data_IF_405088271170
#
_entry.id   IF_405088271170
#
_cell.length_a   1.000
_cell.length_b   1.000
_cell.length_c   1.000
_cell.angle_alpha   90.00
_cell.angle_beta   90.00
_cell.angle_gamma   90.00
#
_symmetry.space_group_name_H-M   'P 1'
#
loop_
_entity.id
_entity.type
_entity.pdbx_description
1 polymer ?
#
# COMPACT_ATOMS: atom_id res chain seq x y z
N UNK A 1 7.98 -20.08 0.46
CA UNK A 1 7.16 -18.89 0.22
C UNK A 1 5.86 -18.96 0.31
N UNK A 2 5.24 -18.23 1.39
CA UNK A 2 3.90 -18.70 1.49
C UNK A 2 3.11 -17.95 -0.11
N UNK A 3 2.19 -18.73 -0.16
CA UNK A 3 1.15 -18.62 -1.46
C UNK A 3 0.52 -16.92 -2.17
N UNK A 4 0.70 -16.26 -1.10
CA UNK A 4 0.36 -14.65 -1.07
C UNK A 4 1.67 -14.25 -1.57
N UNK A 5 2.35 -14.45 -1.27
CA UNK A 5 3.88 -13.71 -0.90
C UNK A 5 4.38 -14.14 -2.68
N UNK A 6 4.15 -15.29 -3.01
CA UNK A 6 4.36 -15.47 -4.25
C UNK A 6 3.48 -14.81 -5.52
N UNK A 7 2.01 -14.95 -5.06
CA UNK A 7 1.49 -13.79 -5.90
C UNK A 7 2.11 -12.44 -6.10
N UNK A 8 2.51 -11.73 -5.32
CA UNK A 8 3.05 -10.47 -4.96
C UNK A 8 4.18 -10.42 -5.97
N UNK A 9 5.26 -11.86 -5.82
CA UNK A 9 6.54 -12.10 -6.62
C UNK A 9 6.07 -11.87 -8.40
N UNK A 10 4.93 -12.84 -8.68
CA UNK A 10 4.67 -13.22 -9.87
C UNK A 10 3.78 -11.83 -10.41
N UNK A 11 3.71 -11.22 -10.16
CA UNK A 11 2.32 -9.15 -10.40
C UNK A 11 3.74 -8.64 -10.43
N UNK A 12 4.96 -8.38 -9.54
CA UNK A 12 6.08 -8.38 -9.91
C UNK A 12 6.39 -8.24 -11.35
N UNK A 13 6.69 -9.37 -11.43
CA UNK A 13 7.37 -10.44 -12.66
C UNK A 13 6.82 -9.24 -13.87
N UNK A 14 5.55 -9.70 -13.68
CA UNK A 14 4.39 -9.40 -15.33
C UNK A 14 4.44 -7.80 -15.52
N UNK A 15 5.02 -7.03 -14.42
CA UNK A 15 5.26 -5.49 -14.14
C UNK A 15 6.48 -5.20 -14.81
N UNK A 16 7.34 -5.83 -15.01
CA UNK A 16 8.64 -5.93 -14.90
C UNK A 16 9.78 -5.49 -13.85
N UNK A 17 9.41 -5.41 -12.66
CA UNK A 17 9.69 -4.87 -11.69
C UNK A 17 10.37 -6.12 -11.08
N UNK A 18 12.07 -5.72 -10.51
CA UNK A 18 12.52 -7.17 -9.44
C UNK A 18 12.65 -6.66 -8.28
N UNK A 19 12.29 -7.18 -7.78
CA UNK A 19 11.60 -7.29 -6.73
C UNK A 19 12.39 -8.68 -5.49
N UNK A 20 12.79 -8.38 -4.63
CA UNK A 20 13.34 -8.95 -3.49
C UNK A 20 12.24 -8.90 -2.11
N UNK A 21 11.48 -10.21 -1.80
CA UNK A 21 10.36 -10.60 -0.94
C UNK A 21 11.61 -10.83 0.65
N UNK A 22 11.11 -10.11 1.34
CA UNK A 22 11.72 -10.63 2.88
C UNK A 22 10.49 -11.11 3.74
N UNK A 23 10.89 -12.68 3.97
CA UNK A 23 10.22 -12.70 5.06
C UNK A 23 10.53 -12.80 6.72
N UNK A 24 9.67 -12.52 7.76
CA UNK A 24 9.95 -12.84 9.22
C UNK A 24 9.60 -13.61 9.67
N UNK A 25 10.01 -14.11 11.18
CA UNK A 25 9.42 -15.05 11.92
C UNK A 25 7.98 -13.58 13.18
N UNK A 26 8.05 -12.94 13.20
CA UNK A 26 7.38 -11.88 13.11
C UNK A 26 6.63 -11.35 12.35
N UNK A 27 5.53 -10.56 13.00
CA UNK A 27 4.55 -10.05 12.20
C UNK A 27 4.83 -8.75 11.68
N UNK A 28 5.01 -8.34 10.34
CA UNK A 28 5.20 -6.73 10.58
C UNK A 28 4.51 -6.22 9.50
N UNK A 29 2.74 -6.58 10.24
CA UNK A 29 1.55 -5.83 9.92
C UNK A 29 1.18 -4.23 10.15
N UNK A 30 1.66 -3.94 11.35
CA UNK A 30 2.12 -2.34 12.01
C UNK A 30 3.35 -1.92 10.86
N UNK A 31 3.23 -0.61 10.74
CA UNK A 31 4.22 0.32 10.30
C UNK A 31 5.65 0.32 10.91
N UNK A 32 5.35 0.32 12.13
CA UNK A 32 6.62 0.12 13.56
C UNK A 32 7.20 -1.22 13.30
N UNK A 33 6.32 -2.02 13.43
CA UNK A 33 6.76 -3.46 13.78
C UNK A 33 7.48 -4.24 12.24
N UNK A 34 6.85 -3.26 11.28
CA UNK A 34 7.95 -3.95 9.65
C UNK A 34 9.16 -3.02 9.67
N UNK A 35 9.20 -1.53 10.01
CA UNK A 35 10.41 -0.88 10.73
C UNK A 35 11.43 -1.07 11.42
N UNK A 36 10.94 -1.51 12.42
CA UNK A 36 11.65 -2.11 13.96
C UNK A 36 12.55 -3.63 12.89
N UNK A 37 11.70 -4.57 12.32
CA UNK A 37 11.99 -5.49 11.80
C UNK A 37 13.28 -5.17 10.54
N UNK A 38 13.23 -4.37 9.89
CA UNK A 38 13.80 -4.24 8.47
C UNK A 38 15.08 -3.40 8.78
N UNK A 39 15.13 -2.15 9.81
CA UNK A 39 15.79 -1.82 10.53
C UNK A 39 16.00 -0.53 9.59
N UNK A 40 14.72 0.28 8.99
CA UNK A 40 14.78 1.68 8.58
C UNK A 40 13.68 2.21 9.33
N UNK A 41 13.70 3.72 8.64
CA UNK A 41 12.69 4.80 9.22
C UNK A 41 11.46 4.10 8.83
N UNK A 42 10.40 4.65 9.94
CA UNK A 42 9.56 4.87 9.79
C UNK A 42 8.54 5.16 8.66
N UNK A 43 9.05 6.09 8.16
CA UNK A 43 8.78 6.81 7.08
C UNK A 43 8.93 6.14 5.93
N UNK A 44 9.82 5.66 5.51
CA UNK A 44 9.88 4.46 4.50
C UNK A 44 9.52 3.25 4.21
N UNK A 45 8.21 3.03 5.38
CA UNK A 45 6.81 2.18 5.10
C UNK A 45 5.71 2.84 4.39
N UNK A 46 5.51 1.75 3.16
CA UNK A 46 4.21 2.08 2.41
C UNK A 46 2.99 1.40 3.37
N UNK A 47 2.28 2.02 3.79
CA UNK A 47 0.57 1.64 4.27
C UNK A 47 -0.18 1.55 3.28
N UNK A 48 -0.72 0.98 2.69
CA UNK A 48 -1.54 0.55 2.14
C UNK A 48 -3.13 0.41 2.85
N UNK A 49 -3.80 1.52 2.50
CA UNK A 49 -4.81 1.71 3.07
C UNK A 49 -6.11 1.90 1.90
N UNK A 50 -7.00 1.01 2.57
CA UNK A 50 -8.36 0.64 1.33
C UNK A 50 -9.42 1.25 1.79
N UNK A 51 -10.17 1.89 1.02
CA UNK A 51 -11.50 2.73 1.55
C UNK A 51 -12.30 2.80 0.29
N UNK A 52 -13.79 2.88 0.81
CA UNK A 52 -14.33 2.80 -0.30
C UNK A 52 -15.46 4.24 -0.57
N UNK A 53 -15.25 5.00 -1.63
CA UNK A 53 -15.51 5.99 -2.33
C UNK A 53 -16.87 5.22 -3.21
N UNK A 54 -18.40 6.18 -2.47
CA UNK A 54 -19.79 5.58 -3.86
C UNK A 54 -19.34 4.27 -4.01
N UNK A 55 -19.17 3.31 -2.92
CA UNK A 55 -18.98 1.83 -3.18
C UNK A 55 -18.14 1.47 -3.52
N UNK A 56 -16.96 2.15 -4.65
CA UNK A 56 -15.71 1.81 -5.37
C UNK A 56 -14.68 1.87 -4.67
N UNK A 57 -13.83 0.46 -4.59
CA UNK A 57 -12.89 0.67 -3.92
C UNK A 57 -11.40 1.26 -4.28
N UNK A 58 -11.10 2.36 -3.75
CA UNK A 58 -9.90 3.09 -3.97
C UNK A 58 -8.66 2.67 -2.64
N UNK A 59 -7.42 2.94 -2.88
CA UNK A 59 -6.33 2.64 -2.20
C UNK A 59 -5.20 3.81 -2.34
N UNK A 60 -5.03 4.22 -1.10
CA UNK A 60 -4.09 4.96 -0.90
C UNK A 60 -2.56 4.54 0.06
N UNK A 61 -1.55 4.77 -0.31
CA UNK A 61 -0.46 4.12 -0.35
C UNK A 61 0.49 4.92 0.83
N UNK A 62 0.14 5.44 2.04
CA UNK A 62 0.57 6.24 3.07
C UNK A 62 2.09 6.23 3.58
N UNK A 63 2.92 6.83 3.32
CA UNK A 63 4.43 6.71 4.29
C UNK A 63 3.38 6.94 5.82
N UNK A 64 4.68 5.57 6.61
CA UNK A 64 4.13 4.75 7.49
C UNK A 64 4.31 6.09 8.88
N UNK A 65 5.04 7.62 8.75
CA UNK A 65 5.22 8.53 9.69
C UNK A 65 4.04 9.36 9.06
N UNK A 66 3.47 9.43 8.17
CA UNK A 66 2.14 10.27 8.04
C UNK A 66 0.79 9.60 8.21
N UNK A 67 -0.46 10.01 8.42
CA UNK A 67 -1.75 10.27 8.82
C UNK A 67 -2.34 10.52 7.68
N UNK A 68 -3.05 9.31 6.96
CA UNK A 68 -3.94 10.01 6.12
C UNK A 68 -5.28 11.20 6.07
N UNK A 69 -5.30 12.46 5.15
CA UNK A 69 -6.15 13.24 5.43
C UNK A 69 -7.36 12.69 4.62
N UNK A 70 -8.61 11.92 5.09
CA UNK A 70 -9.84 11.80 4.46
C UNK A 70 -10.37 12.82 3.59
N UNK A 71 -10.12 14.24 4.37
CA UNK A 71 -10.99 15.43 3.20
C UNK A 71 -9.80 15.49 2.25
N UNK A 72 -9.01 15.16 2.26
CA UNK A 72 -7.87 15.43 1.20
C UNK A 72 -8.15 14.25 0.24
N UNK A 73 -8.13 12.84 0.19
CA UNK A 73 -8.73 11.85 -0.48
C UNK A 73 -10.15 12.02 -1.04
N UNK A 74 -11.09 12.65 -0.25
CA UNK A 74 -12.41 13.25 -0.81
C UNK A 74 -12.64 14.10 -1.91
N UNK A 75 -11.49 15.12 -1.43
CA UNK A 75 -11.43 15.71 -2.67
C UNK A 75 -10.75 15.80 -3.97
N UNK A 76 -9.53 14.66 -3.69
CA UNK A 76 -9.35 13.74 -4.85
C UNK A 76 -10.06 13.34 -5.67
N UNK A 77 -10.82 12.46 -5.20
CA UNK A 77 -12.34 11.81 -5.48
C UNK A 77 -13.50 12.48 -5.92
N UNK A 78 -13.55 13.79 -5.67
CA UNK A 78 -14.25 14.79 -6.54
C UNK A 78 -15.70 14.49 -5.50
N UNK A 79 -15.85 14.20 -4.07
CA UNK A 79 -16.51 14.07 -3.32
C UNK A 79 -16.74 14.35 -2.20
N UNK A 80 -18.06 14.43 -0.97
CA UNK A 80 -18.04 15.00 -0.11
C UNK A 80 -17.18 13.75 1.02
N UNK A 81 -16.85 14.79 1.87
CA UNK A 81 -16.27 13.56 2.73
C UNK A 81 -17.06 12.73 3.41
N UNK A 82 -18.48 12.64 3.41
CA UNK A 82 -19.12 12.01 4.06
C UNK A 82 -18.96 10.17 3.21
N UNK A 83 -18.36 10.67 1.71
CA UNK A 83 -18.64 9.17 0.61
C UNK A 83 -17.46 8.46 0.96
N UNK A 84 -16.16 9.23 1.88
CA UNK A 84 -15.31 8.25 1.70
C UNK A 84 -15.12 7.58 3.43
N UNK A 85 -15.34 6.21 3.13
CA UNK A 85 -15.45 5.01 4.28
C UNK A 85 -14.46 4.46 4.21
N UNK A 86 -13.61 3.99 5.35
CA UNK A 86 -12.91 2.57 5.55
C UNK A 86 -13.12 1.36 4.97
N UNK A 87 -12.86 0.98 4.11
CA UNK A 87 -13.03 -0.65 3.83
C UNK A 87 -13.05 -1.54 4.83
N UNK A 88 -14.23 -2.61 4.81
CA UNK A 88 -14.02 -3.32 5.91
C UNK A 88 -12.97 -4.88 5.40
N UNK A 89 -12.39 -5.36 6.35
CA UNK A 89 -11.70 -6.30 6.24
C UNK A 89 -12.15 -7.28 4.92
N UNK A 90 -13.21 -7.70 4.73
CA UNK A 90 -14.37 -8.38 3.93
C UNK A 90 -14.20 -7.39 2.58
N UNK A 91 -13.85 -6.62 2.36
CA UNK A 91 -14.57 -5.76 1.37
C UNK A 91 -12.51 -5.86 0.66
N UNK A 92 -11.56 -5.71 1.59
CA UNK A 92 -10.27 -5.49 1.10
C UNK A 92 -9.87 -6.94 0.23
N UNK A 93 -10.43 -8.21 1.33
CA UNK A 93 -9.99 -9.47 0.66
C UNK A 93 -10.53 -9.58 -0.83
N UNK A 94 -12.15 -8.94 -0.60
CA UNK A 94 -12.90 -8.90 -2.44
C UNK A 94 -12.13 -8.13 -3.32
N UNK A 95 -11.87 -6.90 -2.98
CA UNK A 95 -11.17 -6.11 -4.41
C UNK A 95 -9.85 -6.56 -4.47
N UNK A 96 -8.87 -6.67 -3.30
CA UNK A 96 -7.41 -6.88 -3.57
C UNK A 96 -7.14 -8.97 -3.56
N UNK A 97 -8.26 -8.90 -3.15
CA UNK A 97 -7.02 -11.05 -2.85
C UNK A 97 -6.44 -11.34 -1.56
N UNK A 98 -6.19 -9.87 -0.71
CA UNK A 98 -5.36 -10.15 0.41
C UNK A 98 -5.82 -9.59 1.59
N UNK A 99 -5.14 -9.95 2.55
CA UNK A 99 -5.89 -9.95 4.09
C UNK A 99 -5.43 -8.15 4.57
N UNK A 100 -6.25 -7.42 5.19
CA UNK A 100 -5.58 -6.35 5.94
C UNK A 100 -4.11 -7.08 6.06
N UNK A 101 -3.45 -5.95 6.51
CA UNK A 101 -1.64 -5.99 7.40
C UNK A 101 -1.19 -6.83 6.03
N UNK A 102 -1.36 -7.15 4.99
CA UNK A 102 -0.55 -7.89 3.91
C UNK A 102 -0.69 -7.25 2.43
N UNK A 103 -1.76 -6.06 2.52
CA UNK A 103 -2.07 -5.83 1.28
C UNK A 103 -1.06 -5.50 0.21
N UNK A 104 -0.82 -6.13 -0.80
CA UNK A 104 0.97 -4.81 -1.43
C UNK A 104 -0.03 -3.93 -2.20
N UNK A 105 1.20 -3.30 -3.13
CA UNK A 105 0.64 -2.03 -3.48
C UNK A 105 -0.17 -2.06 -5.26
N UNK A 106 0.14 -3.43 -5.44
CA UNK A 106 -0.08 -3.66 -6.91
C UNK A 106 -0.66 -5.22 -6.79
N UNK A 107 -0.66 -5.75 -8.08
CA UNK A 107 -1.07 -7.46 -8.11
C UNK A 107 -2.65 -7.28 -7.77
N UNK A 108 -3.40 -6.64 -7.09
CA UNK A 108 -5.35 -6.55 -6.65
C UNK A 108 -5.89 -8.02 -7.90
N UNK A 109 -7.02 -8.06 -7.49
CA UNK A 109 -8.14 -8.59 -8.27
C UNK A 109 -9.03 -7.68 -8.72
N UNK A 110 -9.07 -6.75 -8.44
CA UNK A 110 -9.86 -5.66 -8.97
C UNK A 110 -8.68 -4.46 -9.25
N UNK A 111 -9.07 -3.96 -10.57
CA UNK A 111 -8.10 -2.30 -10.90
C UNK A 111 -8.58 -1.83 -9.84
N UNK A 112 -8.23 -0.61 -9.34
CA UNK A 112 -8.72 0.04 -8.72
C UNK A 112 -7.95 2.03 -8.77
N UNK A 113 -8.77 3.15 -8.32
CA UNK A 113 -7.59 4.26 -8.19
C UNK A 113 -6.80 4.09 -6.98
N UNK A 114 -5.54 4.60 -7.54
CA UNK A 114 -4.43 4.20 -6.53
C UNK A 114 -3.62 6.04 -6.47
N UNK A 115 -3.68 6.54 -4.91
CA UNK A 115 -2.92 7.45 -4.67
C UNK A 115 -1.79 6.90 -4.12
N UNK A 116 -0.35 7.94 -3.96
CA UNK A 116 0.93 7.39 -3.69
C UNK A 116 0.82 8.84 -2.80
N UNK A 117 0.90 8.66 -1.74
CA UNK A 117 1.65 10.21 -0.30
C UNK A 117 3.08 10.36 -1.09
N UNK A 118 3.28 11.54 -1.55
CA UNK A 118 4.22 12.03 -2.29
C UNK A 118 5.45 12.35 -1.63
N UNK A 119 5.25 12.61 -0.12
CA UNK A 119 6.74 12.14 0.80
C UNK A 119 7.39 10.81 0.92
N UNK A 120 7.05 9.85 0.34
CA UNK A 120 7.53 8.42 -0.26
C UNK A 120 8.47 9.00 -1.09
N UNK A 121 8.03 9.88 -2.11
CA UNK A 121 9.58 10.04 -3.33
C UNK A 121 10.82 10.95 -2.56
N UNK A 122 10.95 11.27 -1.15
CA UNK A 122 11.78 11.58 -0.22
C UNK A 122 13.29 10.46 -0.15
N UNK A 123 12.99 9.16 -0.29
CA UNK A 123 13.89 8.38 -0.14
C UNK A 123 14.07 7.41 -1.65
N UNK A 124 15.06 6.99 -1.52
CA UNK A 124 15.58 6.20 -2.48
C UNK A 124 15.11 4.68 -2.76
N UNK A 125 14.90 4.04 -1.46
CA UNK A 125 14.05 3.20 -0.88
C UNK A 125 13.04 3.20 -0.38
N UNK A 126 11.91 2.27 -0.70
CA UNK A 126 10.64 2.52 0.51
C UNK A 126 10.39 0.65 0.51
N UNK A 127 9.52 0.43 1.84
CA UNK A 127 8.73 -0.89 2.02
C UNK A 127 7.83 -0.98 1.69
N UNK A 128 7.25 -2.11 1.14
CA UNK A 128 5.68 -2.44 1.32
C UNK A 128 5.22 -3.60 1.59
N UNK A 129 4.12 -4.11 1.91
CA UNK A 129 3.72 -5.27 2.03
C UNK A 129 3.47 -6.26 0.95
N UNK A 130 4.20 -7.37 1.44
CA UNK A 130 4.30 -8.35 0.13
C UNK A 130 3.20 -9.59 0.04
N UNK A 131 2.14 -9.55 0.40
CA UNK A 131 0.95 -10.41 0.16
C UNK A 131 0.78 -11.18 1.98
N UNK A 132 1.25 -10.83 2.94
CA UNK A 132 1.04 -11.78 4.20
C UNK A 132 1.56 -10.47 5.52
N UNK A 133 1.19 -11.04 6.39
CA UNK A 133 2.01 -10.15 7.88
C UNK A 133 3.06 -10.24 8.06
N UNK A 134 4.12 -11.17 6.95
CA UNK A 134 5.40 -11.38 7.77
C UNK A 134 6.15 -11.38 6.55
N UNK A 135 5.80 -10.51 5.68
CA UNK A 135 6.42 -10.41 4.21
C UNK A 135 6.51 -8.96 3.59
N UNK A 136 7.60 -8.78 3.56
CA UNK A 136 7.55 -6.99 2.43
C UNK A 136 8.55 -6.77 1.61
N UNK A 137 8.91 -6.37 0.75
CA UNK A 137 10.22 -5.85 -0.32
C UNK A 137 10.07 -4.39 -0.55
N UNK A 138 11.20 -4.04 -1.05
CA UNK A 138 12.08 -3.03 -1.22
C UNK A 138 11.78 -2.67 -2.73
N UNK A 139 11.19 -1.46 -2.74
CA UNK A 139 10.86 -0.76 -3.91
C UNK A 139 11.18 0.82 -3.98
N UNK A 140 11.95 1.41 -4.87
CA UNK A 140 12.13 2.50 -5.57
C UNK A 140 11.09 3.33 -5.31
N UNK A 141 10.28 4.70 -4.86
CA UNK A 141 8.85 4.96 -4.87
C UNK A 141 8.76 5.66 -6.02
N UNK A 142 9.93 6.06 -7.78
CA UNK A 142 9.07 6.08 -9.13
C UNK A 142 8.48 4.80 -9.85
N UNK A 143 9.35 3.56 -9.42
CA UNK A 143 8.83 2.08 -9.51
C UNK A 143 7.96 1.79 -9.03
N UNK A 144 7.37 2.51 -7.74
CA UNK A 144 5.93 1.75 -6.76
C UNK A 144 5.19 2.67 -7.79
N UNK A 145 4.96 3.85 -7.91
CA UNK A 145 4.27 4.68 -8.63
C UNK A 145 4.23 4.07 -10.03
N UNK A 146 4.81 3.91 -10.51
CA UNK A 146 4.50 3.27 -11.98
C UNK A 146 4.30 1.91 -12.16
N UNK A 147 4.13 1.08 -10.98
CA UNK A 147 4.02 -0.53 -11.30
C UNK A 147 2.12 -0.66 -10.73
N UNK A 148 2.28 0.17 -9.86
CA UNK A 148 0.86 0.24 -9.41
C UNK A 148 -0.54 1.12 -9.97
N UNK A 149 0.22 2.17 -11.27
CA UNK A 149 -0.33 2.81 -11.66
C UNK A 149 -1.30 3.95 -11.28
N UNK A 150 -0.52 4.93 -10.09
CA UNK A 150 -0.79 5.13 -9.02
C UNK A 150 -0.44 6.64 -9.39
N UNK A 151 -1.13 8.21 -8.44
CA UNK A 151 -0.79 9.01 -8.88
C UNK A 151 -0.48 9.61 -7.21
N UNK A 152 1.26 10.12 -7.49
CA UNK A 152 1.58 11.05 -6.50
C UNK A 152 0.86 12.46 -6.06
N UNK A 153 0.26 12.03 -4.72
CA UNK A 153 -0.41 13.53 -4.37
C UNK A 153 -0.02 14.08 -2.72
N UNK A 154 -0.73 15.28 -2.17
CA UNK A 154 -0.61 15.40 -0.93
C UNK A 154 -1.59 14.81 -0.26
N UNK A 155 -1.17 13.48 0.75
CA UNK A 155 -2.38 12.61 1.15
C UNK A 155 -2.11 13.03 3.13
N UNK A 156 -1.44 13.45 3.56
CA UNK A 156 -1.29 13.46 4.72
C UNK A 156 -1.87 14.58 5.41
N UNK A 157 -2.72 14.54 6.98
CA UNK A 157 -2.76 15.40 7.65
C UNK A 157 -1.58 16.45 7.98
N UNK A 158 -2.10 17.82 8.33
CA UNK A 158 -1.33 18.76 8.38
C UNK A 158 -1.72 19.12 10.23
#
# INVERSE_FOLDING_TARGET
MHPSAQKVADAAQKLGLAIEIKEFAQTTRSAQEAADAIGCELAQIVKSLCFTVNDEPIMALVSGANQLDERKLAALCGVGRKKVQRASADAVKAATGFSIGGVPPFGHLTPMTIFVDEDLRQFETVWAAAGTPFAVFAIGPENLISGCEGTAVSLKKE
#
